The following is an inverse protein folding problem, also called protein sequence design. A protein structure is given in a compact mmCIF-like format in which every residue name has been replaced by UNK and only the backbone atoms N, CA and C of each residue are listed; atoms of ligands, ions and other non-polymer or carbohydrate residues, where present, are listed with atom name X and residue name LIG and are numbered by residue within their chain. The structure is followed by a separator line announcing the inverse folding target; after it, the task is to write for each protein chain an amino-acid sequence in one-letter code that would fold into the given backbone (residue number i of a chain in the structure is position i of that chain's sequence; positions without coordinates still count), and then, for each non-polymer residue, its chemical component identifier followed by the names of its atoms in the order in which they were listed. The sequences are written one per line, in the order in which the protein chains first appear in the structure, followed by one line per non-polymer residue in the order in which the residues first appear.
data_IF_569953502077
#
_entry.id   IF_569953502077
#
_cell.length_a   1.000
_cell.length_b   1.000
_cell.length_c   1.000
_cell.angle_alpha   90.00
_cell.angle_beta   90.00
_cell.angle_gamma   90.00
#
_symmetry.space_group_name_H-M   'P 1'
#
loop_
_entity.id
_entity.type
_entity.pdbx_description
1 polymer ?
#
# COMPACT_ATOMS: atom_id res chain seq x y z
N UNK A 1 -5.22 -13.57 -31.63
CA UNK A 1 -6.05 -12.77 -31.37
C UNK A 1 -5.56 -11.68 -30.78
N UNK A 2 -6.20 -10.76 -31.16
CA UNK A 2 -5.46 -9.19 -30.95
C UNK A 2 -6.96 -8.56 -29.68
N UNK A 3 -6.55 -8.90 -28.44
CA UNK A 3 -6.94 -8.16 -27.70
C UNK A 3 -6.29 -6.49 -27.77
N UNK A 4 -7.22 -5.95 -28.82
CA UNK A 4 -6.58 -3.97 -29.02
C UNK A 4 -7.12 -3.58 -27.45
N UNK A 5 -6.21 -4.19 -26.21
CA UNK A 5 -6.61 -3.39 -24.78
C UNK A 5 -5.84 -1.94 -25.09
N UNK A 6 -6.79 -0.75 -24.83
CA UNK A 6 -6.64 0.55 -24.94
C UNK A 6 -5.37 -0.14 -23.44
N UNK A 7 -5.48 0.01 -22.88
CA UNK A 7 -3.94 0.10 -21.49
C UNK A 7 -3.17 -0.58 -22.56
N UNK A 8 -2.64 -1.77 -22.69
CA UNK A 8 -2.01 -2.55 -23.44
C UNK A 8 -1.19 -1.52 -24.43
N UNK A 9 -1.85 -1.31 -25.47
CA UNK A 9 -1.41 -0.28 -26.38
C UNK A 9 -1.29 1.23 -26.15
N UNK A 10 -1.69 1.53 -25.06
CA UNK A 10 -0.61 2.52 -24.55
C UNK A 10 0.22 2.52 -23.59
N UNK A 11 0.46 1.42 -23.42
CA UNK A 11 1.99 1.23 -22.53
C UNK A 11 3.07 0.61 -23.38
N UNK A 12 2.38 0.08 -24.90
CA UNK A 12 3.20 -0.13 -25.47
C UNK A 12 3.64 0.71 -26.64
N UNK A 13 3.35 1.54 -26.54
CA UNK A 13 3.32 2.59 -27.75
C UNK A 13 4.55 3.46 -26.84
N UNK A 14 4.98 3.60 -25.56
CA UNK A 14 5.77 4.83 -25.03
C UNK A 14 7.07 4.04 -25.78
N UNK A 15 7.91 5.56 -26.01
CA UNK A 15 9.52 4.78 -26.20
C UNK A 15 10.30 4.21 -24.94
N UNK A 16 10.83 3.06 -25.20
CA UNK A 16 11.24 2.39 -23.69
C UNK A 16 12.35 3.19 -22.77
N UNK A 17 13.03 4.44 -23.34
CA UNK A 17 13.52 5.19 -22.43
C UNK A 17 12.59 6.04 -21.40
N UNK A 18 11.34 5.77 -21.48
CA UNK A 18 10.24 5.88 -20.65
C UNK A 18 10.66 5.08 -19.15
N UNK A 19 10.86 3.64 -19.16
CA UNK A 19 10.46 2.47 -18.84
C UNK A 19 12.05 2.43 -18.14
N UNK A 20 13.06 3.32 -18.34
CA UNK A 20 14.45 3.33 -17.33
C UNK A 20 14.85 4.31 -16.93
N UNK A 21 13.40 5.19 -16.59
CA UNK A 21 13.84 6.67 -15.84
C UNK A 21 12.64 6.83 -14.78
N UNK A 22 13.02 6.20 -13.48
CA UNK A 22 11.78 6.36 -12.34
C UNK A 22 10.80 7.63 -12.76
N UNK A 23 10.86 8.99 -12.69
CA UNK A 23 10.50 9.99 -13.09
C UNK A 23 9.67 10.00 -14.41
N UNK A 24 9.99 9.31 -15.41
CA UNK A 24 9.36 9.21 -16.70
C UNK A 24 7.76 7.97 -16.52
N UNK A 25 8.25 6.97 -15.73
CA UNK A 25 7.56 6.26 -15.47
C UNK A 25 6.66 6.74 -14.62
N UNK A 26 6.59 7.02 -13.76
CA UNK A 26 5.78 7.81 -12.52
C UNK A 26 4.41 8.96 -13.17
N UNK A 27 4.79 9.32 -14.53
CA UNK A 27 4.49 10.34 -14.95
C UNK A 27 3.26 9.20 -16.23
N UNK A 28 4.15 8.64 -16.64
CA UNK A 28 3.43 7.82 -17.44
C UNK A 28 2.01 6.60 -17.02
N UNK A 29 2.53 6.46 -15.62
CA UNK A 29 1.81 5.72 -14.91
C UNK A 29 0.30 6.89 -14.32
N UNK A 30 0.37 8.00 -14.03
CA UNK A 30 -0.58 8.36 -14.33
C UNK A 30 -1.64 8.35 -15.29
N UNK A 31 -1.34 8.28 -16.46
CA UNK A 31 -2.08 8.58 -17.47
C UNK A 31 -2.56 7.13 -17.41
N UNK A 32 -1.85 6.54 -17.22
CA UNK A 32 -2.16 4.65 -17.38
C UNK A 32 -3.24 4.55 -16.31
N UNK A 33 -3.17 5.16 -15.28
CA UNK A 33 -4.47 4.87 -14.24
C UNK A 33 -5.91 5.40 -14.94
N UNK A 34 -5.55 6.44 -16.18
CA UNK A 34 -6.78 7.26 -16.76
C UNK A 34 -7.47 5.67 -17.31
N UNK A 35 -7.21 4.60 -17.97
CA UNK A 35 -7.43 3.79 -18.65
C UNK A 35 -8.03 2.57 -17.85
N UNK A 36 -9.26 2.07 -18.10
CA UNK A 36 -10.00 0.81 -17.12
C UNK A 36 -11.04 2.05 -16.75
N UNK A 37 -11.19 2.88 -16.40
CA UNK A 37 -12.14 3.57 -15.35
C UNK A 37 -13.49 3.43 -15.66
N UNK A 38 -14.47 3.40 -14.80
CA UNK A 38 -15.88 3.26 -15.66
C UNK A 38 -16.46 4.52 -15.14
N UNK A 39 -16.15 5.69 -16.39
CA UNK A 39 -16.53 6.75 -16.40
C UNK A 39 -17.47 7.65 -16.06
N UNK A 40 -18.52 6.97 -16.18
CA UNK A 40 -19.82 7.40 -16.05
C UNK A 40 -21.04 7.44 -14.73
N UNK A 41 -20.28 6.23 -13.70
CA UNK A 41 -20.54 6.00 -12.23
C UNK A 41 -20.23 6.15 -11.42
N UNK A 42 -18.81 7.43 -11.23
CA UNK A 42 -17.66 7.21 -10.31
C UNK A 42 -17.44 8.44 -9.71
N UNK A 43 -17.98 9.76 -10.42
CA UNK A 43 -17.35 11.06 -10.13
C UNK A 43 -17.51 11.50 -9.01
N UNK A 44 -19.00 11.49 -8.40
CA UNK A 44 -19.59 11.92 -7.57
C UNK A 44 -18.86 11.19 -6.07
N UNK A 45 -18.58 9.76 -6.24
CA UNK A 45 -17.77 8.98 -5.29
C UNK A 45 -16.58 9.24 -4.83
N UNK A 46 -15.76 9.41 -5.64
CA UNK A 46 -14.16 9.97 -6.50
C UNK A 46 -14.21 11.44 -5.27
N UNK A 47 -14.92 12.41 -5.85
CA UNK A 47 -14.73 13.83 -5.18
C UNK A 47 -14.86 13.52 -3.86
N UNK A 48 -15.84 12.78 -3.23
CA UNK A 48 -16.16 12.55 -1.54
C UNK A 48 -15.17 11.68 -1.13
N UNK A 49 -14.71 10.88 -1.53
CA UNK A 49 -13.02 9.92 -1.53
C UNK A 49 -12.40 11.38 -1.31
N UNK A 50 -11.86 11.51 -2.07
CA UNK A 50 -10.73 12.58 -2.00
C UNK A 50 -10.79 13.90 -0.60
N UNK A 51 -11.75 14.21 -0.67
CA UNK A 51 -12.46 14.93 0.45
C UNK A 51 -12.32 14.49 1.72
N UNK A 52 -12.32 13.47 1.74
CA UNK A 52 -12.77 13.14 3.70
C UNK A 52 -11.26 11.74 3.71
N UNK A 53 -10.26 11.04 2.96
CA UNK A 53 -9.82 10.05 2.90
C UNK A 53 -8.33 10.78 3.02
N UNK A 54 -8.02 11.62 2.34
CA UNK A 54 -6.36 12.13 2.81
C UNK A 54 -5.30 11.68 1.57
N UNK A 55 -6.40 11.18 0.27
CA UNK A 55 -4.99 11.22 -0.96
C UNK A 55 -5.61 12.30 -1.03
N UNK A 56 -4.09 12.43 -2.11
CA UNK A 56 -4.08 13.71 -2.99
C UNK A 56 -5.22 13.70 -4.26
N UNK A 57 -5.51 12.23 -4.89
CA UNK A 57 -6.13 11.96 -5.62
C UNK A 57 -6.76 10.48 -5.99
N UNK A 58 -7.44 11.07 -6.70
CA UNK A 58 -8.05 9.11 -7.24
C UNK A 58 -8.46 9.23 -8.69
N UNK A 59 -8.44 8.32 -9.09
CA UNK A 59 -8.97 7.72 -10.56
C UNK A 59 -10.15 6.61 -10.36
N UNK A 60 -10.05 6.37 -9.69
CA UNK A 60 -11.42 4.97 -9.72
C UNK A 60 -10.96 4.10 -10.35
N UNK A 61 -9.07 3.70 -10.43
CA UNK A 61 -8.98 2.70 -11.72
C UNK A 61 -8.75 1.00 -10.56
N UNK A 62 -9.97 0.22 -11.36
CA UNK A 62 -9.88 -0.68 -10.80
C UNK A 62 -8.50 -2.06 -10.09
N UNK A 63 -8.61 -2.58 -9.34
CA UNK A 63 -7.55 -2.88 -8.54
C UNK A 63 -6.76 -4.07 -9.67
N UNK A 64 -7.39 -4.95 -10.84
CA UNK A 64 -7.16 -5.78 -11.27
C UNK A 64 -6.32 -5.10 -12.95
N UNK A 65 -6.87 -3.93 -12.95
CA UNK A 65 -6.14 -3.02 -13.98
C UNK A 65 -4.72 -2.25 -13.55
N UNK A 66 -4.26 -2.06 -12.27
CA UNK A 66 -3.28 -1.95 -11.44
C UNK A 66 -2.36 -2.63 -11.10
N UNK A 67 -2.81 -4.39 -11.15
CA UNK A 67 -2.29 -5.56 -11.12
C UNK A 67 -1.38 -5.67 -12.12
N UNK A 68 -2.18 -5.41 -13.79
CA UNK A 68 -1.65 -5.30 -15.12
C UNK A 68 -0.38 -4.26 -15.44
N UNK A 69 -0.72 -3.29 -14.68
CA UNK A 69 0.11 -2.12 -14.96
C UNK A 69 1.62 -2.62 -13.94
N UNK A 70 1.47 -3.14 -12.84
CA UNK A 70 2.16 -3.77 -12.57
C UNK A 70 3.23 -4.64 -12.72
N UNK A 71 2.51 -5.95 -13.66
CA UNK A 71 3.27 -6.54 -14.18
C UNK A 71 3.48 -6.11 -15.56
N UNK A 72 3.19 -5.33 -16.05
CA UNK A 72 4.39 -5.09 -16.95
C UNK A 72 5.04 -3.77 -16.78
N UNK A 73 5.16 -3.72 -15.69
CA UNK A 73 6.14 -2.42 -14.78
C UNK A 73 7.67 -3.89 -14.74
N UNK A 74 7.45 -4.53 -13.89
CA UNK A 74 7.85 -6.38 -13.51
C UNK A 74 9.03 -6.59 -15.00
N UNK A 75 7.96 -6.60 -16.05
CA UNK A 75 8.52 -7.32 -17.35
C UNK A 75 9.54 -5.99 -17.87
N UNK A 76 8.99 -4.84 -18.01
CA UNK A 76 9.93 -3.48 -18.94
C UNK A 76 11.07 -2.81 -18.12
N UNK A 77 10.95 -2.76 -16.38
CA UNK A 77 11.91 -1.93 -16.13
C UNK A 77 13.25 -2.83 -14.67
N UNK A 78 13.85 -2.13 -15.37
CA UNK A 78 14.99 -2.84 -13.93
C UNK A 78 14.65 -2.78 -12.66
N UNK A 79 15.14 -3.73 -11.71
CA UNK A 79 14.80 -3.67 -10.47
C UNK A 79 14.88 -2.60 -10.15
N UNK A 80 16.51 -1.75 -9.54
CA UNK A 80 16.61 -0.48 -9.08
C UNK A 80 16.10 0.88 -9.68
N UNK A 81 15.41 0.53 -10.75
CA UNK A 81 14.31 1.91 -11.42
C UNK A 81 12.77 1.24 -10.73
N UNK A 82 12.49 0.11 -10.39
CA UNK A 82 11.18 -0.36 -9.59
C UNK A 82 11.39 0.28 -8.47
N UNK A 83 13.04 -0.27 -7.83
CA UNK A 83 12.68 0.19 -6.30
C UNK A 83 12.87 1.49 -6.11
N UNK A 84 13.35 2.42 -6.78
CA UNK A 84 12.59 3.84 -7.30
C UNK A 84 11.94 4.17 -7.16
N UNK A 85 10.61 3.50 -7.84
CA UNK A 85 9.55 4.04 -7.93
C UNK A 85 8.66 3.87 -6.76
N UNK A 86 9.25 3.18 -5.66
CA UNK A 86 8.13 2.69 -3.99
C UNK A 86 8.26 4.34 -3.64
N UNK A 87 8.91 4.93 -3.27
CA UNK A 87 9.05 6.29 -2.86
C UNK A 87 8.60 7.32 -3.53
N UNK A 88 8.59 7.80 -4.84
CA UNK A 88 8.01 8.44 -5.61
C UNK A 88 6.36 8.22 -6.03
N UNK A 89 5.98 7.02 -6.06
CA UNK A 89 4.81 6.69 -6.18
C UNK A 89 3.98 7.31 -4.41
N UNK A 90 4.75 6.72 -3.48
CA UNK A 90 4.42 6.89 -2.24
C UNK A 90 4.06 8.25 -1.82
N UNK A 91 4.85 9.48 -2.16
CA UNK A 91 5.29 10.67 -2.21
C UNK A 91 3.83 11.68 -2.97
N UNK A 92 3.64 10.83 -4.32
CA UNK A 92 2.61 11.60 -4.81
C UNK A 92 1.28 11.29 -4.16
N UNK A 93 1.21 10.26 -3.28
CA UNK A 93 0.13 10.06 -2.36
C UNK A 93 -1.23 10.05 -2.62
N UNK A 94 -1.60 9.50 -4.45
CA UNK A 94 -2.96 8.94 -4.85
C UNK A 94 -3.16 7.54 -4.62
N UNK A 95 -4.10 7.40 -4.70
CA UNK A 95 -4.91 5.62 -4.19
C UNK A 95 -4.34 4.66 -5.21
N UNK A 96 -3.94 5.25 -6.16
CA UNK A 96 -3.53 4.16 -7.28
C UNK A 96 -2.15 4.12 -7.13
N UNK A 97 -1.65 5.14 -6.65
CA UNK A 97 0.03 5.09 -6.53
C UNK A 97 0.23 4.55 -5.15
N UNK A 98 -0.60 4.42 -3.78
CA UNK A 98 0.33 3.45 -2.96
C UNK A 98 -0.56 1.72 -3.12
N UNK A 99 -1.63 1.62 -3.79
CA UNK A 99 -2.28 0.15 -4.11
C UNK A 99 -0.80 -0.15 -5.40
N UNK A 100 -0.40 0.48 -6.15
CA UNK A 100 0.17 -0.14 -7.38
C UNK A 100 1.75 0.20 -6.35
N UNK A 101 2.02 0.37 -5.11
CA UNK A 101 3.57 0.30 -4.55
C UNK A 101 3.10 -0.78 -3.73
N UNK A 102 1.88 -1.09 -3.13
CA UNK A 102 1.55 -2.43 -2.46
C UNK A 102 1.73 -3.15 -3.43
N UNK A 103 1.15 -3.58 -4.69
CA UNK A 103 1.51 -4.54 -5.34
C UNK A 103 2.77 -5.14 -5.96
N UNK A 104 3.88 -3.72 -5.87
CA UNK A 104 4.98 -3.55 -6.39
C UNK A 104 5.74 -3.92 -5.75
N UNK A 105 5.48 -3.89 -4.35
CA UNK A 105 6.54 -4.07 -3.39
C UNK A 105 6.54 -5.70 -2.70
N UNK A 106 5.19 -6.38 -3.45
CA UNK A 106 5.30 -7.60 -2.89
C UNK A 106 5.83 -8.55 -4.17
N UNK A 107 6.22 -8.06 -5.65
CA UNK A 107 6.44 -8.89 -6.54
C UNK A 107 8.02 -8.31 -6.80
N UNK A 108 9.00 -7.58 -6.20
CA UNK A 108 9.81 -6.86 -6.21
C UNK A 108 10.72 -7.72 -5.96
N UNK A 109 12.14 -7.79 -6.78
CA UNK A 109 13.46 -8.78 -6.32
C UNK A 109 13.71 -8.42 -5.06
N UNK A 110 13.45 -8.88 -4.01
CA UNK A 110 14.07 -8.58 -2.54
C UNK A 110 15.83 -8.25 -2.91
N UNK A 111 16.11 -9.03 -3.40
CA UNK A 111 17.71 -8.22 -3.72
C UNK A 111 18.04 -6.93 -3.94
N UNK A 112 17.28 -6.14 -4.31
CA UNK A 112 17.06 -5.04 -4.51
C UNK A 112 16.76 -4.04 -3.95
N UNK A 113 16.43 -4.37 -2.73
CA UNK A 113 15.54 -3.29 -1.69
C UNK A 113 16.66 -3.39 0.16
N UNK A 114 16.80 -2.37 0.16
CA UNK A 114 17.94 -1.93 0.86
C UNK A 114 17.44 -2.75 2.59
N UNK A 115 16.04 -3.51 2.98
CA UNK A 115 14.94 -3.83 4.06
C UNK A 115 14.03 -5.00 3.65
N UNK A 116 13.63 -5.99 4.32
CA UNK A 116 12.25 -6.10 4.07
C UNK A 116 11.25 -5.66 3.84
N UNK A 117 9.92 -6.23 3.01
CA UNK A 117 9.47 -5.50 2.69
C UNK A 117 8.22 -4.72 3.98
N UNK A 118 8.54 -5.26 5.03
CA UNK A 118 7.71 -4.90 6.12
C UNK A 118 8.58 -3.35 6.61
N UNK A 119 10.27 -3.52 6.70
CA UNK A 119 11.22 -2.41 6.74
C UNK A 119 10.82 -1.26 5.55
N UNK A 120 10.54 -1.71 4.48
CA UNK A 120 10.98 -0.52 3.78
C UNK A 120 9.23 -0.34 3.70
N UNK A 121 8.41 -0.68 3.66
CA UNK A 121 6.57 0.06 4.21
C UNK A 121 6.82 1.08 4.84
N UNK A 122 7.64 0.62 6.19
CA UNK A 122 7.71 1.87 7.17
C UNK A 122 8.39 2.77 6.87
N UNK A 123 9.87 2.87 6.34
CA UNK A 123 10.28 4.14 5.40
C UNK A 123 9.57 4.42 4.52
N UNK A 124 8.31 4.13 3.65
CA UNK A 124 7.93 5.41 3.46
C UNK A 124 6.49 6.16 3.69
N UNK A 125 6.43 5.59 5.00
CA UNK A 125 4.90 6.20 5.47
C UNK A 125 5.36 7.42 6.09
N UNK A 126 4.61 8.53 5.52
CA UNK A 126 4.68 9.69 6.35
C UNK A 126 3.88 10.17 7.37
N UNK A 127 4.28 11.65 7.95
CA UNK A 127 3.65 12.03 9.33
C UNK A 127 1.59 11.51 9.31
N UNK A 128 1.29 11.51 7.65
CA UNK A 128 0.13 11.68 7.91
C UNK A 128 -0.19 10.71 6.72
N UNK A 129 -1.25 9.44 7.09
CA UNK A 129 -1.64 8.67 5.73
C UNK A 129 -3.00 8.48 6.19
N UNK A 130 -3.50 8.19 4.54
CA UNK A 130 -5.20 7.60 4.71
C UNK A 130 -4.94 6.37 4.77
N UNK A 131 -6.24 5.84 6.01
CA UNK A 131 -5.39 4.68 6.83
C UNK A 131 -5.89 3.37 5.81
N UNK A 132 -7.27 3.57 4.77
CA UNK A 132 -7.57 2.65 4.39
C UNK A 132 -6.22 2.32 2.95
N UNK A 133 -5.76 3.32 3.19
CA UNK A 133 -4.47 2.90 1.99
C UNK A 133 -3.48 2.22 2.48
N UNK A 134 -3.18 2.28 3.69
CA UNK A 134 -2.12 1.58 4.45
C UNK A 134 -2.69 0.32 4.92
N UNK A 135 -3.89 0.26 5.00
CA UNK A 135 -4.63 -1.64 5.26
C UNK A 135 -4.75 -1.99 3.92
N UNK A 136 -4.92 -1.73 3.07
CA UNK A 136 -4.52 -1.74 1.90
C UNK A 136 -3.49 -2.63 1.10
N UNK A 137 -2.38 -1.93 1.09
CA UNK A 137 -0.76 -2.55 1.35
C UNK A 137 -0.81 -3.30 2.22
N UNK A 138 -1.34 -3.31 3.38
CA UNK A 138 -0.65 -4.20 4.80
C UNK A 138 -1.48 -5.62 4.06
N UNK A 139 -2.73 -5.87 3.53
CA UNK A 139 -3.28 -6.91 3.20
C UNK A 139 -3.20 -7.56 1.84
N UNK A 140 -2.15 -6.56 1.39
CA UNK A 140 -1.26 -7.25 -0.16
C UNK A 140 0.04 -7.80 0.59
N UNK A 141 1.02 -7.11 1.05
CA UNK A 141 1.64 -7.98 1.74
C UNK A 141 1.77 -9.17 2.78
N UNK A 142 0.79 -9.24 3.11
CA UNK A 142 0.02 -10.68 3.50
C UNK A 142 -0.09 -11.80 2.81
N UNK A 143 -1.25 -11.23 1.40
CA UNK A 143 -1.45 -11.82 0.41
C UNK A 143 -0.33 -12.10 -0.61
N UNK A 144 0.78 -11.51 -0.39
CA UNK A 144 1.67 -12.33 -0.63
C UNK A 144 3.10 -13.24 -0.43
N UNK A 145 2.23 -13.72 1.03
CA UNK A 145 3.24 -14.72 1.79
C UNK A 145 4.21 -14.14 2.61
N UNK A 146 4.65 -13.04 2.47
CA UNK A 146 5.61 -12.30 3.37
C UNK A 146 5.68 -12.49 4.80
N UNK A 147 5.02 -13.19 5.15
CA UNK A 147 4.67 -13.23 6.50
C UNK A 147 4.30 -12.17 7.68
N UNK A 148 4.40 -12.11 8.89
CA UNK A 148 3.81 -11.10 9.84
C UNK A 148 5.72 -10.32 9.68
N UNK A 149 5.61 -8.75 10.28
CA UNK A 149 6.87 -8.32 10.91
C UNK A 149 6.45 -9.03 12.27
N UNK A 150 7.88 -8.83 12.46
CA UNK A 150 8.93 -9.95 13.79
C UNK A 150 8.05 -9.08 14.83
N UNK A 151 7.69 -9.47 16.61
CA UNK A 151 7.48 -8.63 17.15
C UNK A 151 8.40 -7.55 17.72
N UNK A 152 9.78 -7.83 17.68
CA UNK A 152 10.56 -6.92 17.73
C UNK A 152 10.40 -5.36 16.94
N UNK A 153 10.33 -4.94 15.78
CA UNK A 153 9.52 -4.59 14.74
C UNK A 153 8.52 -3.88 15.30
N UNK A 154 7.61 -4.74 15.29
CA UNK A 154 6.21 -4.25 15.59
C UNK A 154 6.31 -3.71 17.41
N UNK A 155 6.93 -3.54 18.27
CA UNK A 155 7.07 -3.16 19.72
C UNK A 155 7.96 -2.11 18.98
N UNK A 156 8.97 -1.69 18.37
CA UNK A 156 9.39 -0.70 17.40
C UNK A 156 8.47 0.63 16.99
N UNK A 157 7.66 0.15 16.28
CA UNK A 157 6.89 0.76 15.74
C UNK A 157 5.57 1.24 16.76
N UNK A 158 5.31 0.65 17.74
CA UNK A 158 4.58 1.09 18.80
C UNK A 158 4.92 2.29 19.34
N UNK A 159 6.19 2.08 19.74
CA UNK A 159 6.97 3.33 20.05
C UNK A 159 7.74 4.21 19.54
N UNK A 160 7.15 3.92 17.93
CA UNK A 160 7.68 5.27 17.62
C UNK A 160 6.79 6.41 17.17
N UNK A 161 6.57 7.31 15.97
CA UNK A 161 5.68 8.03 15.76
C UNK A 161 3.85 7.76 15.72
N UNK A 162 2.90 8.43 16.03
CA UNK A 162 1.65 7.77 15.90
C UNK A 162 1.16 7.21 14.45
N UNK A 163 1.76 7.51 13.56
CA UNK A 163 1.46 7.02 12.03
C UNK A 163 2.10 5.63 12.34
N UNK A 164 3.12 5.36 12.92
CA UNK A 164 3.78 3.95 12.61
C UNK A 164 3.01 2.96 13.92
N UNK A 165 2.75 3.53 14.75
CA UNK A 165 1.69 2.63 15.83
C UNK A 165 0.40 2.43 14.79
N UNK A 166 0.18 3.23 14.24
CA UNK A 166 -1.27 2.59 13.73
C UNK A 166 -0.64 1.76 12.33
N UNK A 167 0.00 1.60 11.97
CA UNK A 167 0.66 0.83 11.24
C UNK A 167 1.07 -0.43 11.25
N UNK A 168 1.75 -0.53 12.93
CA UNK A 168 1.53 -1.73 14.32
C UNK A 168 0.41 -1.92 14.13
N UNK A 169 -0.43 -1.50 14.79
CA UNK A 169 -2.08 -2.31 14.82
C UNK A 169 -2.84 -2.93 13.73
N UNK A 170 -2.39 -2.23 12.45
CA UNK A 170 -2.93 -2.39 11.25
C UNK A 170 -2.50 -3.78 11.01
N UNK A 171 -0.82 -3.53 11.07
CA UNK A 171 -0.27 -5.16 10.44
C UNK A 171 -0.31 -6.36 11.56
N UNK A 172 -0.37 -5.97 13.21
CA UNK A 172 -1.06 -7.07 13.85
C UNK A 172 -2.35 -7.90 13.70
N UNK A 173 -3.13 -6.20 13.66
CA UNK A 173 -4.70 -7.25 13.41
C UNK A 173 -4.88 -8.02 12.39
N UNK A 174 -3.94 -7.57 11.25
CA UNK A 174 -4.44 -8.03 9.52
C UNK A 174 -3.60 -10.09 9.93
N UNK A 175 -2.52 -9.91 10.99
CA UNK A 175 -1.57 -11.72 11.32
C UNK A 175 -2.62 -12.12 11.94
N UNK A 176 -3.02 -11.33 13.17
CA UNK A 176 -3.90 -12.04 13.91
C UNK A 176 -5.26 -12.53 13.20
N UNK A 177 -5.52 -12.25 12.28
CA UNK A 177 -6.96 -12.46 11.87
C UNK A 177 -6.29 -13.90 10.76
N UNK A 178 -5.25 -13.55 10.34
CA UNK A 178 -4.59 -15.12 9.77
C UNK A 178 -3.78 -15.96 10.60
N UNK A 179 -3.82 -16.15 11.79
CA UNK A 179 -3.18 -16.69 12.83
C UNK A 179 -4.35 -17.22 13.12
N UNK A 180 -5.43 -17.71 12.67
CA UNK A 180 -6.66 -17.97 13.30
C UNK A 180 -6.83 -17.55 15.27
N UNK A 181 -6.27 -16.06 15.21
CA UNK A 181 -6.92 -15.30 16.06
C UNK A 181 -6.17 -15.73 17.47
N UNK A 182 -4.50 -16.31 17.08
CA UNK A 182 -4.01 -17.04 18.05
C UNK A 182 -3.95 -15.47 19.80
N UNK A 183 -3.18 -15.75 20.68
CA UNK A 183 -3.30 -14.76 21.66
C UNK A 183 -2.13 -14.48 21.50
N UNK A 184 -2.05 -13.10 21.83
CA UNK A 184 -0.77 -12.15 21.76
C UNK A 184 0.23 -12.19 22.26
N UNK A 185 1.40 -12.24 22.26
CA UNK A 185 2.62 -12.02 23.25
C UNK A 185 2.46 -11.05 24.37
N UNK A 186 2.57 -11.29 25.44
CA UNK A 186 2.60 -10.37 26.85
C UNK A 186 2.86 -8.82 26.25
N UNK A 187 4.11 -8.53 26.16
CA UNK A 187 4.78 -7.80 24.87
C UNK A 187 3.94 -6.74 24.13
N UNK A 188 3.13 -7.26 23.09
CA UNK A 188 2.42 -6.68 22.78
C UNK A 188 0.97 -6.61 22.74
N UNK A 189 0.56 -7.02 23.93
CA UNK A 189 -0.83 -6.99 24.32
C UNK A 189 -0.86 -5.81 25.28
N UNK A 190 0.03 -5.51 25.80
CA UNK A 190 0.67 -3.84 26.79
C UNK A 190 0.95 -2.63 25.65
N UNK A 191 1.76 -3.20 24.46
CA UNK A 191 1.80 -1.79 23.54
C UNK A 191 0.21 -1.72 22.79
N UNK A 192 -0.09 -2.81 22.86
CA UNK A 192 -1.96 -2.30 22.08
C UNK A 192 -2.51 -2.07 23.15
N UNK A 193 -2.41 -2.00 24.43
CA UNK A 193 -3.49 -1.00 25.65
C UNK A 193 -3.08 0.17 25.52
N UNK A 194 -1.56 0.54 25.66
CA UNK A 194 -1.04 1.70 25.95
C UNK A 194 -0.99 2.82 24.90
N UNK A 195 -1.67 2.34 23.71
CA UNK A 195 -1.42 2.93 22.53
C UNK A 195 -2.94 4.28 22.33
N UNK A 196 -2.54 5.32 22.16
CA UNK A 196 -2.92 5.97 22.00
C UNK A 196 -3.80 6.24 20.27
N UNK A 197 -4.75 5.75 19.96
CA UNK A 197 -5.30 5.75 18.76
C UNK A 197 -6.38 6.85 18.50
N UNK A 198 -6.03 8.19 19.30
CA UNK A 198 -7.21 9.28 19.29
C UNK A 198 -8.37 9.24 19.37
N UNK A 199 -9.20 10.47 20.02
CA UNK A 199 -10.57 10.43 19.39
C UNK A 199 -11.68 10.17 18.55
N UNK A 200 -10.83 9.89 17.39
CA UNK A 200 -11.78 10.37 16.14
C UNK A 200 -12.26 9.02 14.39
N UNK A 201 -11.01 7.79 15.60
CA UNK A 201 -10.43 7.10 14.52
C UNK A 201 -11.61 5.90 15.26
N UNK A 202 -12.34 5.94 14.71
CA UNK A 202 -13.41 4.46 14.92
C UNK A 202 -12.78 3.37 14.45
N UNK A 203 -12.21 3.38 13.29
CA UNK A 203 -11.49 1.81 12.85
C UNK A 203 -10.76 1.54 13.92
N UNK A 204 -9.52 2.33 14.03
CA UNK A 204 -8.22 2.03 14.93
C UNK A 204 -8.85 1.60 16.26
N UNK A 205 -9.34 2.61 17.13
CA UNK A 205 -10.26 1.91 18.61
C UNK A 205 -10.85 0.24 18.36
N UNK A 206 -11.60 0.04 16.79
CA UNK A 206 -12.29 -1.13 17.12
C UNK A 206 -11.47 -2.14 16.31
N UNK A 207 -10.54 -2.15 16.27
CA UNK A 207 -8.72 -2.78 15.87
C UNK A 207 -8.35 -3.30 17.24
N UNK A 208 -8.22 -2.20 17.62
CA UNK A 208 -7.06 -2.13 19.43
C UNK A 208 -8.37 -3.15 20.11
N UNK A 209 -9.66 -2.43 19.98
CA UNK A 209 -10.38 -3.32 21.52
C UNK A 209 -10.61 -4.67 21.32
N UNK A 210 -10.43 -4.86 19.44
CA UNK A 210 -11.17 -6.70 19.55
C UNK A 210 -9.50 -7.35 19.69
N UNK A 211 -8.57 -6.84 19.67
CA UNK A 211 -6.94 -7.36 20.12
C UNK A 211 -7.43 -7.60 21.42
N UNK A 212 -7.67 -6.72 22.36
CA UNK A 212 -7.86 -6.73 23.82
C UNK A 212 -8.78 -8.09 24.31
N UNK A 213 -9.93 -7.77 23.41
CA UNK A 213 -11.25 -8.58 23.81
C UNK A 213 -10.49 -10.14 23.82
N UNK A 214 -10.41 -10.61 22.68
CA UNK A 214 -10.08 -11.84 21.84
C UNK A 214 -9.64 -12.77 22.87
N UNK A 215 -8.22 -12.45 24.28
CA UNK A 215 -8.03 -13.39 24.55
C UNK A 215 -8.43 -13.83 25.63
#
# INVERSE_FOLDING_TARGET
MDSNDPLDDFLAAKPERTWRKPKRVVKALREAYTYGVPVLQMKGHIDQMVEHTGYSFVCGTPDETLRRVVAFLLTNCESDTLASLLPLLWARGGREDIVTTGILLVNIDRASLDSDVWGVLAGLVRATEPLEGLLSVVEELYRGEHGSPDDDLLLDWFGGSPIHSCLALLCLHAGWVRSGRAPLTGHLREAVDEVDVGESDGLLKRVRDQLLEAQ
#
